data_IF_680469969636
#
_entry.id   IF_680469969636
#
_cell.length_a   1.000
_cell.length_b   1.000
_cell.length_c   1.000
_cell.angle_alpha   90.00
_cell.angle_beta   90.00
_cell.angle_gamma   90.00
#
_symmetry.space_group_name_H-M   'P 1'
#
loop_
_entity.id
_entity.type
_entity.pdbx_description
1 polymer ?
#
# COMPACT_ATOMS: atom_id res chain seq x y z
N UNK A 1 -15.74 -53.61 -35.02
CA UNK A 1 -15.70 -54.03 -33.51
C UNK A 1 -14.41 -52.49 -33.13
N UNK A 2 -15.47 -51.77 -33.44
CA UNK A 2 -14.53 -50.11 -33.13
C UNK A 2 -14.41 -49.84 -31.29
N UNK A 3 -12.79 -49.65 -30.99
CA UNK A 3 -12.11 -49.11 -29.69
C UNK A 3 -12.43 -48.12 -29.55
N UNK A 4 -13.38 -47.28 -29.13
CA UNK A 4 -13.23 -46.05 -28.66
C UNK A 4 -12.54 -45.91 -27.64
N UNK A 5 -11.23 -44.87 -27.50
CA UNK A 5 -10.44 -44.50 -26.82
C UNK A 5 -11.15 -43.02 -26.04
N UNK A 6 -11.54 -43.75 -24.42
CA UNK A 6 -12.13 -41.96 -23.80
C UNK A 6 -10.29 -41.75 -23.43
N UNK A 7 -10.51 -40.34 -23.86
CA UNK A 7 -9.54 -38.94 -23.37
C UNK A 7 -10.14 -38.66 -22.37
N UNK A 8 -9.87 -38.05 -21.02
CA UNK A 8 -10.16 -37.33 -19.48
C UNK A 8 -8.97 -36.52 -19.85
N UNK A 9 -9.27 -34.73 -19.79
CA UNK A 9 -8.32 -34.27 -19.83
C UNK A 9 -8.77 -33.34 -18.97
N UNK A 10 -8.62 -33.07 -17.55
CA UNK A 10 -8.98 -32.22 -16.97
C UNK A 10 -8.24 -30.55 -16.78
N UNK A 11 -8.69 -29.59 -17.67
CA UNK A 11 -8.25 -27.68 -17.35
C UNK A 11 -8.44 -27.40 -15.81
N UNK A 12 -7.37 -27.39 -15.42
CA UNK A 12 -7.94 -26.26 -14.16
C UNK A 12 -7.16 -25.27 -14.75
N UNK A 13 -7.70 -24.08 -14.32
CA UNK A 13 -7.83 -23.00 -14.12
C UNK A 13 -6.89 -22.78 -12.87
N UNK A 14 -5.82 -21.86 -12.90
CA UNK A 14 -5.21 -21.40 -11.79
C UNK A 14 -6.25 -20.96 -10.46
N UNK A 15 -5.74 -21.58 -8.97
CA UNK A 15 -5.42 -21.38 -8.47
C UNK A 15 -4.64 -21.96 -6.52
N UNK A 16 -3.22 -21.55 -6.83
CA UNK A 16 -2.46 -21.62 -6.04
C UNK A 16 -2.70 -21.55 -4.37
N UNK A 17 -3.50 -22.24 -3.68
CA UNK A 17 -3.50 -22.41 -2.37
C UNK A 17 -4.11 -23.87 -1.93
N UNK A 18 -4.30 -24.40 -0.70
CA UNK A 18 -3.99 -25.63 0.00
C UNK A 18 -5.32 -26.60 -0.62
N UNK A 19 -6.33 -26.07 -1.51
CA UNK A 19 -7.45 -26.60 -1.53
C UNK A 19 -6.88 -27.80 -3.07
N UNK A 20 -6.30 -27.77 -3.01
CA UNK A 20 -5.26 -28.73 -5.02
C UNK A 20 -5.19 -29.97 -4.35
N UNK A 21 -4.78 -30.06 -3.52
CA UNK A 21 -3.89 -31.36 -3.03
C UNK A 21 -5.22 -32.22 -1.82
N UNK A 22 -6.26 -31.25 -1.48
CA UNK A 22 -7.89 -32.16 -1.30
C UNK A 22 -8.17 -32.96 -2.23
N UNK A 23 -8.36 -31.80 -3.16
CA UNK A 23 -9.47 -32.19 -4.57
C UNK A 23 -8.76 -33.26 -5.53
N UNK A 24 -7.08 -33.43 -5.34
CA UNK A 24 -6.53 -34.68 -5.86
C UNK A 24 -6.44 -35.85 -4.80
N UNK A 25 -6.38 -35.77 -3.73
CA UNK A 25 -6.58 -37.20 -3.24
C UNK A 25 -7.74 -37.32 -3.17
N UNK A 26 -9.09 -36.61 -2.82
CA UNK A 26 -10.44 -37.06 -3.02
C UNK A 26 -10.80 -37.46 -4.45
N UNK A 27 -9.82 -37.45 -5.78
CA UNK A 27 -10.26 -37.89 -7.00
C UNK A 27 -9.07 -39.00 -7.29
N UNK A 28 -8.35 -39.30 -6.39
CA UNK A 28 -7.25 -40.42 -6.64
C UNK A 28 -8.34 -41.59 -5.36
N UNK A 29 -8.92 -40.91 -4.56
CA UNK A 29 -9.89 -42.15 -3.47
C UNK A 29 -11.15 -42.55 -4.08
N UNK A 30 -11.91 -41.53 -5.27
CA UNK A 30 -12.89 -42.16 -6.03
C UNK A 30 -12.68 -43.00 -7.22
N UNK A 31 -11.27 -43.00 -7.59
CA UNK A 31 -10.72 -43.93 -9.02
C UNK A 31 -10.49 -45.11 -7.99
N UNK A 32 -10.54 -45.41 -7.13
CA UNK A 32 -10.19 -46.93 -6.17
C UNK A 32 -11.50 -47.12 -5.96
N UNK A 33 -12.69 -46.92 -6.14
CA UNK A 33 -14.06 -47.52 -5.87
C UNK A 33 -14.52 -48.12 -7.26
N UNK A 34 -13.95 -47.49 -8.47
CA UNK A 34 -13.95 -48.32 -9.58
C UNK A 34 -13.26 -49.08 -10.14
N UNK A 35 -13.91 -50.38 -10.33
CA UNK A 35 -12.65 -52.03 -10.61
C UNK A 35 -11.97 -51.02 -12.48
N UNK A 36 -11.31 -49.85 -12.46
CA UNK A 36 -11.01 -49.23 -13.68
C UNK A 36 -9.11 -49.32 -13.78
N UNK A 37 -8.76 -50.55 -14.36
CA UNK A 37 -7.43 -50.71 -14.76
C UNK A 37 -6.38 -49.55 -15.64
N UNK A 38 -6.00 -48.80 -14.30
CA UNK A 38 -5.28 -47.47 -14.71
C UNK A 38 -4.38 -48.11 -16.30
N UNK A 39 -4.42 -46.93 -16.87
CA UNK A 39 -3.92 -46.56 -18.62
C UNK A 39 -3.21 -45.21 -18.75
N UNK A 40 -2.84 -45.03 -18.07
CA UNK A 40 -1.56 -43.36 -18.24
C UNK A 40 -2.47 -42.46 -17.96
N UNK A 41 -2.15 -41.78 -16.68
CA UNK A 41 -2.25 -40.69 -16.10
C UNK A 41 -1.11 -39.44 -16.48
N UNK A 42 -1.68 -38.40 -17.56
CA UNK A 42 -0.17 -37.85 -18.47
C UNK A 42 -1.28 -36.29 -17.39
N UNK A 43 -0.21 -35.75 -16.63
CA UNK A 43 -0.86 -34.82 -15.72
C UNK A 43 0.54 -33.72 -16.70
N UNK A 44 -0.77 -32.46 -17.05
CA UNK A 44 0.44 -31.38 -18.01
C UNK A 44 -0.16 -30.56 -16.98
N UNK A 45 1.42 -29.98 -16.45
CA UNK A 45 1.05 -28.79 -16.09
C UNK A 45 1.62 -27.47 -16.82
N UNK A 46 0.72 -26.39 -16.77
CA UNK A 46 0.76 -25.19 -17.77
C UNK A 46 1.77 -24.33 -17.89
N UNK A 47 2.25 -23.23 -18.74
CA UNK A 47 3.84 -22.82 -18.40
C UNK A 47 3.63 -21.88 -17.26
N UNK A 48 4.50 -22.44 -16.54
CA UNK A 48 5.23 -20.65 -15.85
C UNK A 48 6.09 -20.47 -16.39
N UNK A 49 6.46 -19.16 -16.28
CA UNK A 49 7.27 -18.19 -16.07
C UNK A 49 8.44 -18.57 -15.86
N UNK A 50 9.40 -19.51 -16.42
CA UNK A 50 10.67 -19.62 -15.73
C UNK A 50 11.18 -21.04 -16.13
N UNK A 51 11.97 -20.88 -16.93
CA UNK A 51 13.10 -21.83 -17.66
C UNK A 51 13.45 -23.08 -17.21
N UNK A 52 13.37 -24.17 -17.59
CA UNK A 52 14.31 -25.55 -17.34
C UNK A 52 13.65 -25.91 -15.72
N UNK A 53 13.13 -27.16 -16.48
CA UNK A 53 13.07 -28.83 -15.89
C UNK A 53 11.70 -29.38 -16.14
N UNK A 54 11.44 -30.05 -17.51
CA UNK A 54 10.46 -30.62 -17.15
C UNK A 54 10.99 -32.33 -17.06
N UNK A 55 10.48 -32.54 -15.78
CA UNK A 55 11.04 -34.00 -15.23
C UNK A 55 9.57 -34.81 -15.17
N UNK A 56 9.40 -35.72 -15.95
CA UNK A 56 8.73 -36.57 -15.95
C UNK A 56 9.23 -37.53 -15.48
N UNK A 57 7.58 -37.30 -14.25
CA UNK A 57 7.56 -38.79 -13.46
C UNK A 57 7.10 -40.24 -14.02
N UNK A 58 7.36 -41.60 -14.19
CA UNK A 58 7.11 -42.59 -14.61
C UNK A 58 6.91 -43.06 -14.05
N UNK A 59 5.57 -43.32 -13.13
CA UNK A 59 5.14 -44.65 -12.37
C UNK A 59 4.78 -46.10 -13.24
N UNK A 60 5.81 -46.93 -13.10
CA UNK A 60 5.88 -48.06 -13.81
C UNK A 60 5.07 -49.12 -12.99
N UNK A 61 4.49 -49.70 -12.57
CA UNK A 61 3.39 -50.81 -11.79
C UNK A 61 3.52 -51.99 -12.12
N UNK A 62 4.63 -52.39 -12.05
CA UNK A 62 4.25 -54.15 -12.47
C UNK A 62 3.82 -54.54 -11.82
N UNK A 63 2.95 -55.92 -12.04
CA UNK A 63 2.00 -56.73 -11.37
C UNK A 63 2.48 -57.64 -10.70
N UNK A 64 1.59 -57.96 -9.12
CA UNK A 64 2.40 -59.06 -8.59
C UNK A 64 3.34 -59.28 -7.61
N UNK A 65 2.67 -58.91 -6.15
CA UNK A 65 3.43 -59.20 -5.12
C UNK A 65 2.01 -58.99 -4.14
N UNK A 66 2.32 -60.08 -3.02
CA UNK A 66 0.80 -60.29 -2.19
C UNK A 66 0.70 -58.82 -1.57
N UNK A 67 -0.49 -58.75 -0.96
CA UNK A 67 -1.15 -57.09 -0.59
C UNK A 67 -0.78 -56.99 0.74
N UNK A 68 0.06 -57.46 1.63
CA UNK A 68 0.25 -57.14 3.05
C UNK A 68 1.12 -56.00 2.91
N UNK A 69 2.39 -55.95 1.93
CA UNK A 69 3.82 -55.33 1.81
C UNK A 69 3.26 -53.83 1.03
N UNK A 70 2.35 -53.77 0.24
CA UNK A 70 1.85 -52.54 -0.23
C UNK A 70 1.53 -51.78 0.22
N UNK A 71 0.83 -51.90 1.61
CA UNK A 71 -0.11 -51.15 2.67
C UNK A 71 1.61 -50.07 3.58
N UNK A 72 2.60 -50.80 3.75
CA UNK A 72 3.92 -50.17 4.46
C UNK A 72 4.62 -49.37 3.57
N UNK A 73 4.25 -49.17 1.97
CA UNK A 73 5.57 -48.97 1.18
C UNK A 73 4.54 -47.77 0.53
N UNK A 74 3.46 -47.88 0.29
CA UNK A 74 2.25 -46.75 0.32
C UNK A 74 2.30 -45.33 1.45
N UNK A 75 2.41 -46.19 2.71
CA UNK A 75 2.37 -45.16 3.84
C UNK A 75 3.74 -44.29 4.00
N UNK A 76 5.20 -44.70 3.57
CA UNK A 76 6.15 -44.81 3.26
C UNK A 76 6.57 -43.13 2.31
N UNK A 77 5.89 -43.92 1.01
CA UNK A 77 6.40 -42.70 -0.53
C UNK A 77 5.23 -41.87 -0.25
N UNK A 78 4.45 -41.51 1.28
CA UNK A 78 3.19 -40.47 1.02
C UNK A 78 3.91 -39.70 2.22
N UNK A 79 4.52 -40.31 3.44
CA UNK A 79 5.24 -39.18 4.36
C UNK A 79 6.40 -38.77 3.51
N UNK A 80 7.65 -39.19 2.52
CA UNK A 80 8.51 -39.00 2.00
C UNK A 80 7.93 -37.65 1.34
N UNK A 81 7.10 -37.36 0.52
CA UNK A 81 5.82 -36.59 -0.29
C UNK A 81 5.71 -35.38 0.51
N UNK A 82 5.24 -35.85 1.80
CA UNK A 82 4.70 -34.61 2.85
C UNK A 82 6.13 -33.75 3.16
N UNK A 83 7.21 -34.40 3.60
CA UNK A 83 8.44 -33.67 3.99
C UNK A 83 8.97 -33.33 3.28
N UNK A 84 9.09 -33.44 1.82
CA UNK A 84 9.91 -32.44 0.44
C UNK A 84 8.97 -31.63 0.27
N UNK A 85 7.63 -30.92 0.39
CA UNK A 85 6.97 -30.15 0.37
C UNK A 85 6.97 -29.22 1.14
N UNK A 86 7.84 -29.37 2.41
CA UNK A 86 7.74 -28.66 4.00
C UNK A 86 9.17 -28.07 3.78
N UNK A 87 9.62 -28.54 3.31
CA UNK A 87 11.29 -27.93 2.75
C UNK A 87 10.76 -26.49 0.99
N UNK A 88 10.07 -25.87 1.50
CA UNK A 88 10.06 -24.65 0.73
C UNK A 88 10.81 -24.33 1.90
N UNK A 89 12.02 -23.48 1.23
CA UNK A 89 12.69 -22.65 1.67
C UNK A 89 11.51 -21.43 3.05
N UNK A 90 11.83 -21.67 4.01
CA UNK A 90 11.91 -20.53 5.03
C UNK A 90 13.20 -19.65 4.64
N UNK A 91 13.04 -19.30 4.00
CA UNK A 91 13.77 -17.67 3.87
C UNK A 91 13.21 -17.18 5.75
N UNK A 92 14.30 -17.47 6.15
CA UNK A 92 14.34 -16.16 7.62
C UNK A 92 14.07 -14.86 6.56
N UNK A 93 12.75 -14.42 7.38
CA UNK A 93 13.10 -12.87 6.55
C UNK A 93 13.63 -12.08 7.36
N UNK A 94 14.39 -11.36 6.75
CA UNK A 94 15.90 -10.84 6.35
C UNK A 94 14.58 -9.58 7.46
N UNK A 95 15.39 -9.22 8.68
CA UNK A 95 15.16 -7.93 9.48
C UNK A 95 15.36 -6.57 9.02
N UNK A 96 14.33 -6.05 8.64
CA UNK A 96 15.10 -4.54 8.25
C UNK A 96 15.45 -3.59 9.06
N UNK A 97 16.89 -3.08 9.28
CA UNK A 97 16.93 -2.38 10.17
C UNK A 97 17.41 -1.06 9.99
N UNK A 98 17.57 -1.15 8.41
CA UNK A 98 18.39 0.44 7.58
C UNK A 98 17.58 0.24 5.86
N UNK A 99 17.23 1.11 5.36
CA UNK A 99 17.13 1.31 4.03
C UNK A 99 18.37 0.50 3.24
N UNK A 100 19.11 -0.01 3.74
CA UNK A 100 20.15 -0.69 2.84
C UNK A 100 19.74 -2.09 2.77
N UNK A 101 18.78 -2.43 3.57
CA UNK A 101 18.41 -3.91 3.62
C UNK A 101 16.84 -4.15 2.95
N UNK A 102 16.59 -2.56 2.38
CA UNK A 102 14.76 -3.34 1.34
C UNK A 102 15.21 -3.99 -0.06
N UNK A 103 16.47 -4.03 -0.19
CA UNK A 103 16.75 -4.60 -1.50
C UNK A 103 16.12 -6.18 -1.28
N UNK A 104 15.23 -6.64 -2.04
CA UNK A 104 14.68 -8.13 -2.10
C UNK A 104 13.60 -7.98 -1.11
N UNK A 105 13.20 -7.31 -0.12
CA UNK A 105 12.15 -7.80 0.58
C UNK A 105 10.83 -7.27 0.24
N UNK A 106 9.61 -7.03 0.65
CA UNK A 106 7.95 -6.56 0.23
C UNK A 106 7.85 -5.30 1.03
N UNK A 107 7.57 -3.82 0.41
CA UNK A 107 7.59 -2.49 0.80
C UNK A 107 6.29 -2.56 0.54
N UNK A 108 5.57 -1.82 1.48
CA UNK A 108 3.94 -1.33 1.77
C UNK A 108 3.81 0.25 1.79
N UNK A 109 3.01 0.54 0.37
CA UNK A 109 3.41 2.00 0.39
C UNK A 109 1.82 2.35 0.25
N UNK A 110 1.97 4.09 0.67
CA UNK A 110 0.24 4.47 -0.12
C UNK A 110 0.08 4.64 -1.58
N UNK A 111 -0.39 4.31 -2.44
CA UNK A 111 -0.51 4.98 -4.46
C UNK A 111 -0.02 6.23 -4.43
N UNK A 112 1.01 6.30 -4.79
CA UNK A 112 0.77 8.09 -5.65
C UNK A 112 1.56 8.54 -4.96
N UNK A 113 2.10 8.05 -3.42
CA UNK A 113 2.84 9.09 -2.54
C UNK A 113 4.41 8.78 -3.14
N UNK A 114 5.32 10.00 -2.55
CA UNK A 114 6.66 9.64 -2.77
C UNK A 114 7.23 8.46 -2.19
N UNK A 115 6.66 8.06 -1.47
CA UNK A 115 7.27 6.63 -0.50
C UNK A 115 6.58 5.44 -1.48
N UNK A 116 5.99 5.81 -2.32
CA UNK A 116 5.79 4.62 -3.62
C UNK A 116 6.87 4.71 -4.79
N UNK A 117 6.62 6.52 -5.40
CA UNK A 117 7.69 5.88 -6.07
C UNK A 117 9.24 5.81 -5.50
N UNK A 118 10.01 6.20 -4.61
CA UNK A 118 10.98 5.79 -3.72
C UNK A 118 11.25 4.11 -3.43
N UNK A 119 9.72 3.36 -3.24
CA UNK A 119 9.64 2.29 -3.42
C UNK A 119 9.94 1.48 -4.41
N UNK A 120 9.83 2.06 -5.05
CA UNK A 120 9.37 1.41 -6.57
C UNK A 120 10.84 1.08 -7.23
N UNK A 121 11.85 2.32 -7.29
CA UNK A 121 13.43 2.30 -7.48
C UNK A 121 13.95 1.05 -6.88
N UNK A 122 13.44 0.26 -5.73
CA UNK A 122 14.04 -0.72 -5.58
C UNK A 122 13.60 -2.22 -5.83
N UNK A 123 12.42 -2.09 -6.97
CA UNK A 123 11.92 -3.14 -7.66
C UNK A 123 12.96 -3.97 -8.66
N UNK A 124 14.00 -2.92 -9.05
CA UNK A 124 14.79 -3.01 -9.72
C UNK A 124 15.97 -4.42 -9.10
N UNK A 125 16.15 -4.35 -7.89
CA UNK A 125 16.49 -4.83 -6.66
C UNK A 125 16.31 -5.97 -6.33
N UNK A 126 15.23 -6.23 -6.46
CA UNK A 126 14.32 -7.65 -5.89
C UNK A 126 13.23 -7.62 -5.43
N UNK A 127 12.92 -6.37 -4.99
CA UNK A 127 11.65 -6.17 -3.81
C UNK A 127 10.21 -5.98 -4.60
N UNK A 128 9.30 -6.14 -4.08
CA UNK A 128 7.78 -6.17 -4.54
C UNK A 128 7.46 -4.83 -3.47
N UNK A 129 6.70 -3.84 -4.16
CA UNK A 129 5.88 -2.62 -3.79
C UNK A 129 4.43 -3.31 -3.90
N UNK A 130 4.01 -3.11 -2.85
CA UNK A 130 2.86 -3.97 -2.37
C UNK A 130 1.63 -2.17 -1.91
N UNK A 131 0.99 -1.97 -3.33
CA UNK A 131 0.15 -0.34 -3.27
C UNK A 131 -0.79 -0.60 -2.48
N UNK A 132 -1.08 -0.19 -1.63
CA UNK A 132 -2.81 0.36 -0.96
C UNK A 132 -2.83 1.55 -1.00
N UNK A 133 -4.53 1.99 -1.01
CA UNK A 133 -5.62 3.45 -1.57
C UNK A 133 -4.88 4.43 0.30
N UNK A 134 -4.74 3.32 1.04
CA UNK A 134 -4.46 4.37 2.68
C UNK A 134 -3.06 3.79 3.10
N UNK A 135 -2.74 4.45 4.05
CA UNK A 135 -1.53 4.24 4.96
C UNK A 135 -1.84 2.98 5.57
N UNK A 136 -2.88 3.48 6.22
CA UNK A 136 -3.42 2.26 7.22
C UNK A 136 -3.83 0.83 6.97
N UNK A 137 -3.81 0.55 5.95
CA UNK A 137 -3.77 -0.86 4.84
C UNK A 137 -2.70 -1.25 4.69
N UNK A 138 -1.06 -0.63 4.87
CA UNK A 138 -0.25 -0.80 4.59
C UNK A 138 0.12 -1.47 6.00
N UNK A 139 -0.02 -0.34 6.82
CA UNK A 139 0.45 -0.99 8.43
C UNK A 139 -0.43 -2.08 8.82
N UNK A 140 -1.54 -2.49 8.43
CA UNK A 140 -2.62 -3.37 8.63
C UNK A 140 -1.90 -4.95 8.32
N UNK A 141 -1.62 -4.80 7.07
CA UNK A 141 -0.82 -5.26 5.98
C UNK A 141 0.81 -5.90 6.76
N UNK A 142 1.98 -5.21 7.11
CA UNK A 142 2.69 -5.29 8.07
C UNK A 142 2.22 -6.19 9.71
N UNK A 143 1.57 -5.87 10.28
CA UNK A 143 0.99 -6.25 11.10
C UNK A 143 0.57 -7.53 10.92
N UNK A 144 -0.04 -7.89 9.34
CA UNK A 144 -0.64 -9.51 9.37
C UNK A 144 0.86 -9.95 9.13
N UNK A 145 1.88 -9.47 9.00
CA UNK A 145 3.06 -10.30 8.12
C UNK A 145 3.32 -10.48 6.40
N UNK A 146 2.55 -9.79 6.29
CA UNK A 146 1.82 -10.14 4.29
C UNK A 146 3.01 -8.85 3.25
N UNK A 147 3.65 -7.87 4.08
CA UNK A 147 4.62 -7.50 3.96
C UNK A 147 5.88 -7.18 4.67
N UNK A 148 7.07 -6.84 4.22
CA UNK A 148 8.30 -6.56 5.58
C UNK A 148 8.62 -5.45 6.11
N UNK A 149 8.16 -4.17 5.62
CA UNK A 149 8.19 -2.97 6.38
C UNK A 149 7.00 -1.94 5.21
N UNK A 150 7.07 -0.60 5.93
CA UNK A 150 6.04 0.08 5.00
C UNK A 150 6.89 1.64 5.17
N UNK A 151 7.15 2.45 4.41
CA UNK A 151 7.22 3.70 3.86
C UNK A 151 6.60 4.50 3.85
N UNK A 152 6.43 5.50 4.63
CA UNK A 152 5.61 6.48 4.49
C UNK A 152 6.04 7.41 5.34
N UNK A 153 5.46 8.95 5.81
CA UNK A 153 5.69 9.99 6.41
C UNK A 153 5.99 10.29 7.60
N UNK A 154 6.79 11.00 8.50
CA UNK A 154 6.92 10.63 10.11
C UNK A 154 6.26 11.06 10.73
N UNK A 155 5.46 11.93 10.26
CA UNK A 155 4.38 12.06 11.56
C UNK A 155 3.38 10.89 11.48
N UNK A 156 2.41 10.75 10.50
CA UNK A 156 1.66 9.22 10.22
C UNK A 156 2.39 7.86 10.89
N UNK A 157 3.33 8.55 10.49
CA UNK A 157 4.27 7.06 11.47
C UNK A 157 4.03 6.80 12.67
N UNK A 158 4.55 8.47 12.79
CA UNK A 158 4.34 8.52 14.51
C UNK A 158 2.86 7.91 15.34
N UNK A 159 1.63 8.68 14.30
CA UNK A 159 0.79 7.95 14.88
C UNK A 159 -0.21 6.77 14.59
N UNK A 160 0.86 6.09 13.64
CA UNK A 160 0.65 4.55 13.49
C UNK A 160 1.52 4.14 15.06
N UNK A 161 2.48 4.18 14.91
CA UNK A 161 3.11 3.49 16.07
C UNK A 161 2.79 3.78 17.56
N UNK A 162 2.72 5.16 18.14
CA UNK A 162 1.34 5.33 18.98
C UNK A 162 0.27 4.44 19.23
N UNK A 163 -0.30 4.13 18.75
CA UNK A 163 -1.52 2.96 19.05
C UNK A 163 -1.09 1.70 18.55
N UNK A 164 0.25 1.30 18.03
CA UNK A 164 0.69 0.07 17.66
C UNK A 164 2.24 -0.50 18.41
N UNK A 165 1.94 -1.04 19.19
CA UNK A 165 3.44 -1.62 20.56
C UNK A 165 4.29 -2.48 19.87
N UNK A 166 3.84 -3.13 19.06
CA UNK A 166 4.48 -3.94 17.98
C UNK A 166 5.21 -3.62 17.09
N UNK A 167 4.67 -2.07 16.76
CA UNK A 167 5.33 -1.47 15.48
C UNK A 167 6.62 -0.88 16.04
N UNK A 168 7.80 -0.32 14.94
CA UNK A 168 8.47 0.82 15.61
C UNK A 168 9.09 1.30 14.06
N UNK A 169 9.45 2.86 14.43
CA UNK A 169 9.84 3.58 13.37
C UNK A 169 11.34 3.26 13.19
N UNK A 170 11.98 3.28 12.23
CA UNK A 170 13.56 3.38 12.45
C UNK A 170 13.97 4.59 12.34
N UNK A 171 14.93 4.66 13.01
CA UNK A 171 15.74 5.41 13.77
C UNK A 171 16.48 6.95 12.54
N UNK A 172 16.81 6.41 10.96
CA UNK A 172 17.01 7.02 10.31
C UNK A 172 16.23 7.32 9.31
N UNK A 173 16.02 8.63 9.04
CA UNK A 173 14.41 9.28 8.07
C UNK A 173 15.23 8.46 6.43
N UNK A 174 14.55 8.09 5.74
CA UNK A 174 13.93 7.34 4.59
C UNK A 174 14.77 8.61 3.73
N UNK A 175 13.88 9.69 3.62
CA UNK A 175 14.09 11.14 2.58
C UNK A 175 13.31 12.24 3.44
N UNK A 176 13.89 13.41 3.28
CA UNK A 176 13.85 14.69 3.31
C UNK A 176 12.79 15.17 2.47
N UNK A 177 11.95 15.88 2.82
CA UNK A 177 10.47 16.53 1.94
C UNK A 177 9.91 18.07 2.39
N UNK A 178 9.48 18.71 1.56
CA UNK A 178 8.91 19.69 1.89
C UNK A 178 7.05 19.81 1.31
N UNK A 179 6.28 20.22 1.66
CA UNK A 179 5.08 20.13 1.63
C UNK A 179 4.47 21.42 1.02
N UNK A 180 4.02 21.79 -0.22
CA UNK A 180 3.31 22.74 -0.24
C UNK A 180 1.57 22.26 -0.87
N UNK A 181 1.02 23.47 -1.17
CA UNK A 181 -0.54 23.47 -1.55
C UNK A 181 -0.08 23.63 -3.05
N UNK A 182 -0.87 22.40 -4.35
CA UNK A 182 -0.80 22.47 -5.12
C UNK A 182 -2.26 22.59 -6.21
N UNK A 183 -1.66 23.85 -7.00
CA UNK A 183 -3.02 24.31 -7.78
C UNK A 183 -2.69 24.05 -9.27
N UNK A 184 -3.77 23.93 -10.45
CA UNK A 184 -3.86 23.83 -11.19
C UNK A 184 -2.95 24.91 -12.56
N UNK A 185 -2.30 24.18 -13.58
CA UNK A 185 -0.84 25.03 -13.96
C UNK A 185 -1.85 26.24 -14.67
N UNK A 186 -0.90 27.29 -14.31
CA UNK A 186 -1.00 28.29 -14.82
C UNK A 186 -2.24 28.86 -14.37
N UNK A 187 -2.21 28.78 -13.62
CA UNK A 187 -3.63 29.52 -12.50
C UNK A 187 -2.59 30.42 -11.54
N UNK A 188 -2.09 31.29 -12.04
CA UNK A 188 -1.37 32.61 -11.80
C UNK A 188 -1.42 33.30 -10.86
N UNK A 189 -2.77 33.82 -11.03
CA UNK A 189 -3.86 34.63 -9.81
C UNK A 189 -4.28 33.74 -8.89
N UNK A 190 -4.55 32.70 -8.99
CA UNK A 190 -5.08 32.34 -7.26
C UNK A 190 -3.50 31.58 -6.67
N UNK A 191 -2.63 31.19 -7.16
CA UNK A 191 -1.29 30.90 -6.91
C UNK A 191 -0.68 31.80 -6.07
N UNK A 192 -0.77 33.63 -6.79
CA UNK A 192 -0.37 34.82 -6.10
C UNK A 192 -1.21 34.97 -5.15
N UNK A 193 -2.51 34.83 -4.83
CA UNK A 193 -3.60 35.02 -3.74
C UNK A 193 -3.26 33.87 -2.68
N UNK A 194 -2.63 32.82 -3.10
CA UNK A 194 -2.52 31.88 -1.20
C UNK A 194 -1.28 32.21 -1.33
N UNK A 195 -0.54 32.33 -1.77
CA UNK A 195 1.06 32.55 -1.49
C UNK A 195 0.92 33.77 -0.59
N UNK A 196 0.47 34.49 -1.35
CA UNK A 196 0.71 36.01 -0.38
C UNK A 196 -0.46 35.89 0.95
N UNK A 197 -1.52 35.48 1.23
CA UNK A 197 -2.00 35.01 2.28
C UNK A 197 -1.47 33.58 2.86
N UNK A 198 -0.66 32.88 2.54
CA UNK A 198 0.37 31.97 3.30
C UNK A 198 1.51 32.50 4.07
N UNK A 199 2.06 33.81 3.30
CA UNK A 199 3.40 34.04 3.81
C UNK A 199 2.79 35.30 5.07
N UNK A 200 1.59 35.71 4.66
CA UNK A 200 1.33 36.56 5.94
C UNK A 200 0.88 35.71 7.34
N UNK A 201 0.33 34.47 7.21
CA UNK A 201 -0.27 33.48 8.14
C UNK A 201 1.06 33.03 9.18
N UNK A 202 2.38 33.17 8.19
CA UNK A 202 3.94 32.31 8.27
C UNK A 202 4.35 33.74 9.41
N UNK A 203 4.48 34.01 8.86
CA UNK A 203 4.95 36.04 9.05
C UNK A 203 3.82 36.27 10.52
N UNK A 204 3.10 36.05 10.42
CA UNK A 204 1.92 36.43 12.23
C UNK A 204 1.96 35.03 12.75
N UNK A 205 2.62 34.15 12.85
CA UNK A 205 3.09 32.89 13.35
C UNK A 205 1.58 31.87 13.47
N UNK A 206 0.19 32.64 12.62
CA UNK A 206 -0.56 31.50 12.88
C UNK A 206 -0.29 29.85 12.31
N UNK A 207 0.00 29.95 10.84
CA UNK A 207 1.29 28.80 10.95
C UNK A 207 1.53 27.77 12.20
N UNK A 208 2.88 28.57 12.55
CA UNK A 208 3.27 28.12 13.72
C UNK A 208 2.19 27.42 14.44
N UNK A 209 1.36 28.22 15.21
CA UNK A 209 0.27 28.11 16.10
C UNK A 209 -0.45 26.90 15.83
N UNK A 210 -1.02 26.95 14.23
CA UNK A 210 -1.59 25.54 13.68
C UNK A 210 -0.84 24.30 13.63
N UNK A 211 0.19 24.37 13.23
CA UNK A 211 1.03 23.33 13.67
C UNK A 211 1.88 22.46 15.02
N UNK A 212 1.83 23.95 15.82
CA UNK A 212 1.29 23.51 17.36
C UNK A 212 0.36 22.46 18.18
N UNK A 213 -0.73 22.79 17.09
CA UNK A 213 -1.98 22.44 17.96
C UNK A 213 -2.03 20.69 17.31
N UNK A 214 -1.25 20.28 16.81
CA UNK A 214 -1.48 19.03 16.17
C UNK A 214 -0.05 18.02 16.09
N UNK A 215 1.52 18.64 16.63
CA UNK A 215 2.21 18.20 16.84
C UNK A 215 3.04 18.68 17.96
N UNK A 216 3.30 17.98 18.77
CA UNK A 216 4.57 18.34 20.17
C UNK A 216 3.33 18.28 20.95
N UNK A 217 4.28 18.71 22.36
CA UNK A 217 3.41 18.91 24.01
C UNK A 217 2.21 20.38 23.88
N UNK A 218 1.86 20.96 23.04
CA UNK A 218 1.75 21.52 23.17
C UNK A 218 -0.25 21.22 22.21
N UNK A 219 0.00 19.90 21.35
CA UNK A 219 -1.75 19.51 21.01
C UNK A 219 -2.63 19.80 21.16
N UNK A 220 -3.92 20.21 21.02
CA UNK A 220 -4.94 20.17 21.30
C UNK A 220 -5.33 21.70 21.90
N UNK A 221 -4.06 22.91 22.33
CA UNK A 221 -4.40 23.34 22.99
C UNK A 221 -4.69 24.64 22.90
N UNK A 222 -4.23 24.55 21.47
CA UNK A 222 -4.62 26.17 20.63
C UNK A 222 -5.74 26.11 18.87
N UNK A 223 -6.51 25.32 18.79
CA UNK A 223 -7.63 25.33 17.58
C UNK A 223 -7.68 26.26 16.93
N UNK A 224 -7.17 26.37 15.49
CA UNK A 224 -7.57 27.48 15.23
C UNK A 224 -8.98 27.87 14.95
N UNK A 225 -9.33 29.29 14.85
CA UNK A 225 -10.42 29.48 15.20
C UNK A 225 -11.10 30.56 13.63
N UNK A 226 -11.83 30.34 13.28
CA UNK A 226 -12.03 31.26 12.01
C UNK A 226 -12.76 32.40 12.92
N UNK A 227 -12.17 33.62 12.52
CA UNK A 227 -12.66 34.86 13.02
C UNK A 227 -14.10 35.18 12.70
N UNK A 228 -14.58 35.63 13.60
CA UNK A 228 -16.75 35.40 13.40
C UNK A 228 -17.10 36.33 12.45
N UNK A 229 -16.54 37.36 12.22
CA UNK A 229 -16.84 38.61 11.65
C UNK A 229 -15.76 38.45 9.79
N UNK A 230 -15.13 37.32 9.18
CA UNK A 230 -15.05 37.09 7.98
C UNK A 230 -16.11 37.58 7.39
N UNK A 231 -15.56 38.67 6.46
CA UNK A 231 -16.61 38.72 4.97
C UNK A 231 -16.08 37.32 3.40
N UNK A 232 -17.33 36.62 3.40
CA UNK A 232 -16.59 35.15 2.50
C UNK A 232 -17.43 35.41 1.28
N UNK A 233 -17.77 36.51 1.03
CA UNK A 233 -18.86 36.97 -0.45
C UNK A 233 -17.66 37.01 -1.63
N UNK A 234 -16.74 36.76 -1.93
CA UNK A 234 -15.59 36.12 -2.56
C UNK A 234 -15.96 34.63 -3.26
N UNK A 235 -17.06 34.05 -3.06
CA UNK A 235 -17.50 32.71 -3.21
C UNK A 235 -16.35 31.43 -2.83
N UNK A 236 -16.09 30.49 -3.26
CA UNK A 236 -16.47 29.58 -2.25
C UNK A 236 -14.73 28.65 -3.30
N UNK A 237 -14.18 28.24 -2.83
CA UNK A 237 -13.33 27.58 -2.76
C UNK A 237 -12.91 26.02 -2.49
N UNK A 238 -12.68 25.02 -3.62
CA UNK A 238 -12.95 23.67 -3.13
C UNK A 238 -11.60 23.22 -2.57
N UNK A 239 -10.98 22.58 -1.68
CA UNK A 239 -10.18 21.65 -1.31
C UNK A 239 -10.33 20.30 -1.67
N UNK A 240 -9.40 19.79 -2.49
CA UNK A 240 -9.15 18.41 -2.28
C UNK A 240 -8.22 17.96 -1.80
N UNK A 241 -8.19 16.83 -0.60
CA UNK A 241 -7.44 15.92 0.13
C UNK A 241 -7.48 14.38 0.53
N UNK A 242 -7.05 14.03 1.31
CA UNK A 242 -7.13 12.50 1.24
C UNK A 242 -7.13 12.36 3.03
N UNK A 243 -8.07 12.24 3.76
CA UNK A 243 -8.21 12.43 5.12
C UNK A 243 -8.05 10.99 5.62
N UNK A 244 -7.29 10.18 5.12
CA UNK A 244 -6.25 9.34 6.16
C UNK A 244 -4.77 10.01 6.79
N UNK A 245 -4.78 10.73 7.19
CA UNK A 245 -2.98 11.13 7.24
C UNK A 245 -3.48 12.15 8.23
N UNK A 246 -3.12 11.49 9.16
CA UNK A 246 -3.42 12.27 10.96
C UNK A 246 -1.58 12.72 10.75
N UNK A 247 -1.37 13.28 11.43
CA UNK A 247 -2.32 15.17 11.91
C UNK A 247 -2.58 15.86 10.86
N UNK A 248 -1.97 15.65 9.39
CA UNK A 248 -2.12 16.60 8.47
C UNK A 248 -3.73 16.72 7.84
N UNK A 249 -4.51 16.36 7.53
CA UNK A 249 -5.63 16.04 7.28
C UNK A 249 -6.60 14.22 7.50
N UNK A 250 -7.33 14.30 8.43
CA UNK A 250 -8.19 13.15 9.03
C UNK A 250 -9.49 13.53 9.49
N UNK A 251 -10.65 12.44 9.58
CA UNK A 251 -11.96 12.83 9.84
C UNK A 251 -12.09 12.91 11.60
N UNK A 252 -12.68 13.87 12.02
CA UNK A 252 -13.08 14.07 13.35
C UNK A 252 -14.75 13.80 13.06
N UNK A 253 -15.27 12.51 13.15
CA UNK A 253 -16.59 12.11 13.19
C UNK A 253 -17.19 12.53 11.23
N UNK A 254 -17.84 13.19 11.00
CA UNK A 254 -18.53 13.58 10.08
C UNK A 254 -17.23 15.05 9.52
N UNK A 255 -16.57 15.24 9.73
CA UNK A 255 -16.04 16.53 9.58
C UNK A 255 -14.34 16.28 9.28
N UNK A 256 -13.59 16.87 8.43
CA UNK A 256 -12.03 16.88 8.13
C UNK A 256 -11.27 18.16 8.95
N UNK A 257 -10.76 17.62 9.77
CA UNK A 257 -9.87 18.32 10.17
C UNK A 257 -8.39 17.79 10.33
N UNK A 258 -7.32 18.77 10.99
CA UNK A 258 -5.95 18.53 10.81
C UNK A 258 -5.06 19.72 10.05
N UNK A 259 -4.05 20.25 10.26
CA UNK A 259 -3.35 21.40 9.52
C UNK A 259 -3.42 21.60 8.33
N UNK A 260 -3.66 20.85 7.46
CA UNK A 260 -3.94 21.06 6.58
C UNK A 260 -5.64 21.57 5.91
N UNK A 261 -6.19 21.50 6.69
CA UNK A 261 -7.49 21.90 6.44
C UNK A 261 -7.52 23.12 7.74
N UNK A 262 -7.04 23.32 8.55
CA UNK A 262 -6.68 24.40 9.42
C UNK A 262 -5.81 25.81 8.64
N UNK A 263 -4.78 25.12 8.10
CA UNK A 263 -3.99 25.97 6.53
C UNK A 263 -5.08 26.75 5.20
N UNK A 264 -5.56 25.79 5.17
CA UNK A 264 -6.71 25.88 3.89
C UNK A 264 -7.87 26.95 4.16
N UNK A 265 -8.37 26.71 6.09
CA UNK A 265 -9.73 27.24 6.58
C UNK A 265 -9.06 28.78 6.55
N UNK A 266 -7.73 29.07 7.15
CA UNK A 266 -7.14 30.39 7.34
C UNK A 266 -7.15 30.88 6.01
N UNK A 267 -6.42 30.48 4.63
CA UNK A 267 -6.12 31.22 4.12
C UNK A 267 -7.60 31.47 3.25
N UNK A 268 -8.27 30.85 3.17
CA UNK A 268 -10.17 31.04 3.00
C UNK A 268 -10.24 32.33 3.57
N UNK A 269 -10.26 32.65 5.08
CA UNK A 269 -10.54 33.56 5.80
C UNK A 269 -9.77 34.64 5.52
N UNK A 270 -8.54 34.49 5.09
CA UNK A 270 -8.15 35.71 4.66
C UNK A 270 -8.49 36.37 3.24
N UNK A 271 -8.39 35.61 2.41
CA UNK A 271 -9.17 35.84 1.24
C UNK A 271 -10.09 36.31 0.90
N UNK A 272 -11.64 35.81 2.05
CA UNK A 272 -13.00 36.17 2.03
C UNK A 272 -13.68 35.02 0.94
N UNK A 273 -13.23 33.58 1.53
CA UNK A 273 -13.84 32.51 0.49
C UNK A 273 -14.37 31.74 1.63
N UNK A 274 -15.39 31.21 1.16
CA UNK A 274 -16.11 29.93 1.98
C UNK A 274 -14.38 28.81 1.35
N UNK A 275 -14.69 27.89 2.45
CA UNK A 275 -13.75 26.43 2.24
C UNK A 275 -15.27 25.68 1.97
N UNK A 276 -14.83 24.98 0.78
CA UNK A 276 -14.97 23.25 0.85
C UNK A 276 -14.14 22.30 1.03
N UNK A 277 -14.02 20.95 1.41
CA UNK A 277 -13.12 20.33 1.71
C UNK A 277 -13.69 18.86 0.46
N UNK A 278 -13.20 18.42 -0.15
CA UNK A 278 -13.57 17.20 -0.78
C UNK A 278 -12.45 16.24 -0.44
N UNK A 279 -12.92 15.28 0.23
CA UNK A 279 -11.96 14.10 0.48
C UNK A 279 -12.29 12.89 -0.70
N UNK A 280 -10.91 12.56 -1.36
CA UNK A 280 -10.60 11.24 -2.62
C UNK A 280 -9.54 10.79 -1.67
N UNK A 281 -9.28 9.17 -2.61
CA UNK A 281 -7.70 9.08 -2.43
C UNK A 281 -6.56 9.78 -3.08
N UNK A 282 -5.84 9.67 -2.33
CA UNK A 282 -3.94 10.57 -2.37
C UNK A 282 -4.02 10.63 -4.36
N UNK A 283 -4.05 9.81 -4.46
CA UNK A 283 -3.62 9.72 -6.43
C UNK A 283 -4.77 10.29 -7.13
N UNK A 284 -6.06 10.63 -6.70
CA UNK A 284 -6.88 11.20 -7.09
C UNK A 284 -7.05 12.70 -6.98
N UNK A 285 -6.34 13.51 -6.14
CA UNK A 285 -6.24 14.92 -6.04
C UNK A 285 -5.37 15.40 -7.12
N UNK A 286 -4.50 15.08 -7.64
CA UNK A 286 -3.54 15.79 -8.96
C UNK A 286 -4.47 16.07 -10.05
N UNK A 287 -5.00 14.92 -10.14
CA UNK A 287 -6.19 14.84 -11.52
C UNK A 287 -7.49 15.77 -11.24
N UNK A 288 -7.92 16.16 -10.18
CA UNK A 288 -8.98 17.00 -9.89
C UNK A 288 -8.31 18.32 -9.72
N UNK A 289 -7.42 18.70 -8.95
CA UNK A 289 -7.05 19.72 -9.38
C UNK A 289 -6.68 20.31 -10.67
N UNK A 290 -5.84 19.46 -11.60
CA UNK A 290 -6.02 19.60 -13.01
C UNK A 290 -7.04 19.68 -13.97
N UNK A 291 -8.03 19.00 -13.75
CA UNK A 291 -9.46 19.23 -14.45
C UNK A 291 -10.00 20.78 -13.81
N UNK A 292 -9.70 20.83 -12.86
CA UNK A 292 -10.40 22.38 -11.92
C UNK A 292 -11.60 21.02 -11.14
N UNK A 293 -11.86 19.97 -10.86
CA UNK A 293 -12.82 19.65 -9.86
C UNK A 293 -12.71 20.42 -8.85
N UNK A 294 -11.34 20.55 -8.16
CA UNK A 294 -10.94 21.41 -6.99
C UNK A 294 -9.88 22.32 -7.43
N UNK A 295 -9.94 23.73 -6.78
CA UNK A 295 -9.40 24.80 -6.87
C UNK A 295 -8.29 24.89 -6.60
N UNK A 296 -7.63 24.16 -5.68
CA UNK A 296 -6.09 23.50 -5.18
C UNK A 296 -6.55 21.74 -4.33
N UNK A 297 -5.16 21.84 -3.90
CA UNK A 297 -4.99 20.09 -3.16
C UNK A 297 -4.22 20.68 -2.24
N UNK A 298 -4.49 20.11 -0.63
CA UNK A 298 -3.16 20.03 0.56
C UNK A 298 -3.67 19.02 1.10
N UNK A 299 -2.69 18.34 1.28
CA UNK A 299 -2.65 16.83 1.57
C UNK A 299 -1.32 15.99 1.84
N UNK A 300 -0.40 16.80 2.73
CA UNK A 300 0.91 16.74 2.67
C UNK A 300 1.32 16.32 1.41
N UNK A 301 1.24 17.59 0.80
CA UNK A 301 1.85 17.56 -0.88
C UNK A 301 3.19 17.42 -0.68
N UNK A 302 3.99 16.58 -0.89
CA UNK A 302 5.45 17.61 -1.38
C UNK A 302 6.04 17.39 -2.88
N UNK A 303 6.32 18.15 -2.60
CA UNK A 303 6.56 19.16 -3.87
C UNK A 303 8.15 18.23 -5.06
N UNK A 304 7.65 17.68 -5.80
CA UNK A 304 8.70 17.03 -7.15
C UNK A 304 8.46 17.70 -8.21
N UNK A 305 9.72 17.50 -8.71
CA UNK A 305 9.64 17.61 -10.43
C UNK A 305 8.67 17.14 -11.05
N UNK A 306 8.23 15.94 -10.79
CA UNK A 306 7.46 15.48 -11.53
C UNK A 306 5.96 15.77 -11.67
N UNK A 307 5.56 16.11 -10.57
CA UNK A 307 4.17 16.67 -9.88
C UNK A 307 4.59 17.99 -10.62
N UNK A 308 5.58 18.64 -10.82
CA UNK A 308 5.47 20.34 -11.05
C UNK A 308 5.11 20.70 -12.48
N UNK A 309 5.47 19.63 -13.46
CA UNK A 309 4.99 18.95 -14.89
C UNK A 309 3.70 19.37 -15.22
N UNK A 310 2.99 18.76 -14.13
CA UNK A 310 1.43 18.71 -14.32
C UNK A 310 0.85 19.47 -13.68
N UNK A 311 1.39 20.39 -12.22
CA UNK A 311 0.57 21.16 -11.42
C UNK A 311 1.67 22.32 -11.22
N UNK A 312 1.04 23.43 -10.52
CA UNK A 312 2.11 24.81 -9.54
C UNK A 312 1.68 24.60 -8.28
N UNK A 313 2.69 24.40 -7.44
CA UNK A 313 2.96 24.70 -6.00
C UNK A 313 2.84 26.44 -5.26
N UNK A 314 2.43 26.75 -4.21
CA UNK A 314 2.59 27.04 -3.49
C UNK A 314 4.34 27.69 -2.97
N UNK A 315 4.71 28.22 -2.14
CA UNK A 315 5.82 28.33 -1.14
C UNK A 315 5.75 26.73 -0.50
N UNK A 316 6.60 26.51 0.01
CA UNK A 316 6.38 25.38 1.60
C UNK A 316 5.67 25.70 2.61
N UNK A 317 4.50 25.16 3.22
CA UNK A 317 4.58 25.42 4.54
C UNK A 317 5.09 24.33 5.68
N UNK A 318 5.47 23.46 5.26
CA UNK A 318 5.75 21.93 6.36
C UNK A 318 7.26 21.41 6.04
N UNK A 319 8.36 21.31 6.70
CA UNK A 319 9.41 19.87 6.47
C UNK A 319 8.49 18.87 7.00
N UNK A 320 9.06 17.51 5.96
CA UNK A 320 8.46 16.22 6.38
C UNK A 320 9.71 15.52 6.30
N UNK A 321 9.48 13.95 6.02
CA UNK A 321 10.78 13.46 6.10
C UNK A 321 10.12 11.61 5.91
N UNK A 322 10.34 10.71 4.86
CA UNK A 322 9.54 9.48 4.79
C UNK A 322 10.38 8.82 5.79
N UNK A 323 10.14 8.07 6.09
CA UNK A 323 10.48 6.85 7.38
C UNK A 323 10.32 5.34 7.29
N UNK A 324 10.76 4.52 7.49
CA UNK A 324 10.32 3.37 7.52
C UNK A 324 9.29 2.50 8.81
N UNK A 325 8.34 2.01 8.75
CA UNK A 325 8.11 1.85 9.85
C UNK A 325 8.57 -0.07 9.56
N UNK A 326 8.36 -0.71 10.96
CA UNK A 326 8.98 -2.20 10.72
C UNK A 326 8.32 -2.41 12.20
N UNK A 327 7.99 -4.21 12.32
CA UNK A 327 7.87 -4.90 13.41
C UNK A 327 9.12 -4.95 14.41
N UNK A 328 8.66 -4.73 15.82
CA UNK A 328 9.58 -4.92 16.64
C UNK A 328 10.27 -6.20 16.82
#
# INVERSE_FOLDING_TARGET
>A
MFLTKSYYTLYGKYFCHSSFTLHFIESMLKLKTKNIQPKRIIIRCGPCKRERWQRYLYFRMRGGRKMKDQKRFAALAISAVMVVSMAGSVSAAQKVESKDDLAGETIGVQLGTTGDLDASDYEKDGSTVERYNKGSEAVQALKAGQIDCVIIDSQPAQKFVENNDDLKILDEPFEQEEYAICLKKGNDELLDKINGALKELKDDGTVDSIMSNYIGEDAGKTPYESPKDVDRSNGTLVMATNAEFEPYEYHEGDDVVGIDADIAQAICDKLGYELKIEDMEFDSILPAVQSGKADFGAAGMTVTEDRKSSVDFTDTYADASQVIIVKK
#
